data_IF_804249284775
#
_entry.id   IF_804249284775
#
_cell.length_a   1.000
_cell.length_b   1.000
_cell.length_c   1.000
_cell.angle_alpha   90.00
_cell.angle_beta   90.00
_cell.angle_gamma   90.00
#
_symmetry.space_group_name_H-M   'P 1'
#
loop_
_entity.id
_entity.type
_entity.pdbx_description
1 polymer ?
#
# COMPACT_ATOMS: atom_id res chain seq x y z
N UNK A 1 11.69 -22.84 -24.62
CA UNK A 1 11.96 -22.17 -23.92
C UNK A 1 11.20 -21.70 -22.73
N UNK A 2 10.88 -22.97 -21.27
CA UNK A 2 9.86 -23.14 -20.23
C UNK A 2 10.20 -21.99 -19.86
N UNK A 3 9.51 -20.56 -19.39
CA UNK A 3 9.53 -19.97 -18.38
C UNK A 3 9.71 -20.44 -17.07
N UNK A 4 11.00 -20.17 -16.50
CA UNK A 4 10.93 -20.76 -15.05
C UNK A 4 10.32 -19.52 -14.03
N UNK A 5 9.36 -19.81 -14.07
CA UNK A 5 8.39 -18.70 -12.42
C UNK A 5 8.97 -19.12 -11.53
N UNK A 6 10.31 -18.40 -11.31
CA UNK A 6 10.67 -18.39 -10.03
C UNK A 6 10.11 -17.63 -9.13
N UNK A 7 9.71 -18.82 -8.66
CA UNK A 7 8.97 -18.36 -6.80
C UNK A 7 9.67 -17.38 -6.43
N UNK A 8 8.62 -15.85 -6.33
CA UNK A 8 9.82 -14.64 -5.92
C UNK A 8 10.17 -14.89 -4.32
N UNK A 9 11.55 -14.41 -3.96
CA UNK A 9 12.78 -14.88 -3.45
C UNK A 9 11.29 -13.91 -2.33
N UNK A 10 11.64 -14.10 -0.65
CA UNK A 10 11.25 -14.01 0.32
C UNK A 10 11.20 -12.21 0.74
N UNK A 11 12.60 -12.12 0.30
CA UNK A 11 13.09 -10.30 -0.15
C UNK A 11 11.86 -9.48 -1.18
N UNK A 12 11.68 -10.17 -2.00
CA UNK A 12 11.49 -9.50 -3.11
C UNK A 12 9.95 -9.46 -2.94
N UNK A 13 9.34 -10.30 -2.21
CA UNK A 13 7.58 -10.41 -1.42
C UNK A 13 7.65 -9.31 -0.79
N UNK A 14 8.79 -9.61 0.19
CA UNK A 14 8.71 -8.27 1.36
C UNK A 14 8.50 -6.82 0.53
N UNK A 15 10.06 -7.10 -0.07
CA UNK A 15 9.97 -5.68 -0.78
C UNK A 15 8.73 -5.15 -1.14
N UNK A 16 7.95 -5.61 -2.26
CA UNK A 16 6.75 -5.60 -2.70
C UNK A 16 5.66 -5.23 -1.75
N UNK A 17 5.53 -5.78 -0.26
CA UNK A 17 4.80 -5.15 0.47
C UNK A 17 5.24 -4.25 1.27
N UNK A 18 6.19 -3.56 1.23
CA UNK A 18 7.18 -2.13 1.78
C UNK A 18 5.97 -1.22 1.02
N UNK A 19 6.74 -1.62 -0.33
CA UNK A 19 5.85 -0.77 -1.56
C UNK A 19 4.72 -0.13 -1.49
N UNK A 20 3.66 -1.36 -1.90
CA UNK A 20 2.63 -1.06 -1.82
C UNK A 20 2.10 -0.18 -0.43
N UNK A 21 2.55 -0.51 0.47
CA UNK A 21 1.97 -0.02 2.02
C UNK A 21 2.80 1.41 2.05
N UNK A 22 3.97 1.60 1.46
CA UNK A 22 4.29 3.43 0.86
C UNK A 22 2.92 3.51 0.04
N UNK A 23 3.03 3.18 -0.89
CA UNK A 23 2.22 3.65 -1.80
C UNK A 23 0.45 4.04 -1.29
N UNK A 24 0.11 3.30 -0.76
CA UNK A 24 -1.18 3.51 -0.06
C UNK A 24 -0.94 4.37 1.10
N UNK A 25 0.22 4.53 2.33
CA UNK A 25 -0.18 5.87 2.67
C UNK A 25 0.60 7.09 2.09
N UNK A 26 1.09 7.19 1.10
CA UNK A 26 1.02 8.72 0.27
C UNK A 26 -0.35 9.11 -0.42
N UNK A 27 -1.21 7.85 -0.68
CA UNK A 27 -2.52 8.30 -1.40
C UNK A 27 -3.22 8.40 -0.30
N UNK A 28 -2.89 8.35 0.74
CA UNK A 28 -3.89 8.76 2.04
C UNK A 28 -3.02 10.30 2.61
N UNK A 29 -2.00 10.05 2.32
CA UNK A 29 -1.49 11.73 2.84
C UNK A 29 -1.68 12.94 1.88
N UNK A 30 -1.69 12.68 0.45
CA UNK A 30 -2.88 13.74 -0.24
C UNK A 30 -4.30 14.19 -0.03
N UNK A 31 -4.30 13.46 0.86
CA UNK A 31 -6.04 13.70 1.47
C UNK A 31 -5.75 14.52 2.71
N UNK A 32 -4.83 15.11 3.14
CA UNK A 32 -5.01 15.89 4.53
C UNK A 32 -3.77 17.02 3.93
N UNK A 33 -3.01 16.50 3.17
CA UNK A 33 -1.64 17.83 2.40
C UNK A 33 -1.35 17.67 1.62
N UNK A 34 -1.45 19.61 1.32
CA UNK A 34 -0.73 19.76 0.06
C UNK A 34 0.41 20.00 -0.11
N UNK A 35 1.47 19.98 0.82
CA UNK A 35 2.37 19.38 -0.14
C UNK A 35 2.64 18.04 -0.26
N UNK A 36 1.99 17.43 0.14
CA UNK A 36 2.14 15.83 -0.19
C UNK A 36 1.28 15.61 -1.89
N UNK A 37 0.69 16.83 -2.01
CA UNK A 37 0.19 16.82 -3.64
C UNK A 37 1.25 17.22 -4.21
N UNK A 38 1.98 18.52 -3.92
CA UNK A 38 3.13 18.83 -4.59
C UNK A 38 4.31 18.17 -5.05
N UNK A 39 4.69 17.47 -4.03
CA UNK A 39 5.98 16.43 -3.68
C UNK A 39 6.00 15.52 -4.97
N UNK A 40 5.12 14.76 -5.57
CA UNK A 40 4.82 13.46 -6.66
C UNK A 40 3.40 14.01 -7.25
N UNK A 41 3.50 13.73 -8.21
CA UNK A 41 2.72 13.80 -9.51
C UNK A 41 1.11 12.81 -8.96
N UNK A 42 0.36 12.87 -9.26
CA UNK A 42 -0.65 12.05 -9.14
C UNK A 42 -0.96 10.73 -9.41
N UNK A 43 -1.30 11.24 -11.27
CA UNK A 43 -1.03 10.02 -12.42
C UNK A 43 0.05 8.93 -11.90
N UNK A 44 1.23 9.70 -11.55
CA UNK A 44 2.37 8.76 -11.17
C UNK A 44 2.40 8.16 -10.25
N UNK A 45 1.39 8.61 -9.12
CA UNK A 45 1.09 7.42 -7.84
C UNK A 45 0.45 6.71 -8.20
N UNK A 46 -0.61 6.56 -8.80
CA UNK A 46 -1.60 6.03 -8.88
C UNK A 46 -0.97 4.96 -9.95
N UNK A 47 -0.36 5.21 -10.83
CA UNK A 47 0.37 4.02 -11.89
C UNK A 47 1.20 2.92 -11.02
N UNK A 48 2.08 4.03 -9.76
CA UNK A 48 3.07 2.85 -9.61
C UNK A 48 2.21 2.13 -8.18
N UNK A 49 0.94 2.66 -7.73
CA UNK A 49 0.14 2.18 -6.60
C UNK A 49 -0.61 0.84 -7.39
N UNK A 50 -1.46 0.69 -8.84
CA UNK A 50 -2.27 0.24 -9.06
C UNK A 50 -0.72 -1.06 -9.99
N UNK A 51 0.12 -0.40 -10.06
CA UNK A 51 1.26 -1.67 -10.98
C UNK A 51 1.85 -2.41 -9.73
N UNK A 52 2.22 -1.95 -8.56
CA UNK A 52 2.66 -2.94 -7.64
C UNK A 52 1.37 -3.27 -6.75
N UNK A 53 0.06 -3.14 -6.58
CA UNK A 53 -1.43 -3.50 -6.46
C UNK A 53 -1.22 -5.14 -7.22
N UNK A 54 -1.55 -5.00 -7.95
CA UNK A 54 -1.28 -6.22 -9.74
C UNK A 54 -0.25 -6.97 -9.24
N UNK A 55 0.86 -6.52 -9.30
CA UNK A 55 2.27 -7.62 -8.98
C UNK A 55 1.83 -8.12 -7.85
N UNK A 56 1.51 -7.55 -6.04
CA UNK A 56 1.25 -8.26 -4.69
C UNK A 56 -0.16 -9.71 -4.93
N UNK A 57 -1.25 -9.20 -5.77
CA UNK A 57 -2.18 -10.32 -6.29
C UNK A 57 -1.77 -11.03 -7.05
N UNK A 58 -0.85 -11.47 -7.92
CA UNK A 58 -0.16 -12.36 -8.59
C UNK A 58 0.78 -13.40 -7.83
N UNK A 59 1.62 -12.28 -6.65
CA UNK A 59 2.66 -12.75 -5.93
C UNK A 59 1.80 -13.92 -4.99
N UNK A 60 0.57 -13.18 -4.44
CA UNK A 60 -0.05 -13.77 -3.30
C UNK A 60 -0.73 -14.78 -4.07
N UNK A 61 -1.38 -15.15 -5.39
CA UNK A 61 -2.20 -16.05 -5.92
C UNK A 61 -2.09 -17.19 -5.58
N UNK A 62 -0.80 -17.75 -4.62
CA UNK A 62 -0.35 -18.97 -4.42
C UNK A 62 -1.09 -19.15 -3.41
N UNK A 63 -1.57 -18.05 -2.21
CA UNK A 63 -2.07 -17.68 -1.18
C UNK A 63 -3.28 -16.90 -1.04
N UNK A 64 -4.37 -18.03 -1.12
CA UNK A 64 -5.78 -17.30 -1.61
C UNK A 64 -6.03 -16.66 0.01
N UNK A 65 -5.74 -16.75 1.29
CA UNK A 65 -6.15 -16.35 2.44
C UNK A 65 -5.61 -14.71 2.44
N UNK A 66 -4.08 -15.17 2.30
CA UNK A 66 -3.34 -13.74 2.51
C UNK A 66 -3.79 -12.69 1.35
N UNK A 67 -3.90 -13.13 0.24
CA UNK A 67 -4.77 -12.63 -0.67
C UNK A 67 -5.90 -11.81 -0.82
N UNK A 68 -7.30 -12.24 -0.27
CA UNK A 68 -8.18 -11.89 0.16
C UNK A 68 -8.12 -10.93 1.04
N UNK A 69 -6.97 -10.98 2.46
CA UNK A 69 -6.76 -9.90 2.96
C UNK A 69 -6.14 -8.91 2.69
N UNK A 70 -5.28 -8.66 2.09
CA UNK A 70 -4.56 -7.63 1.50
C UNK A 70 -5.41 -6.99 0.31
N UNK A 71 -6.36 -7.72 -0.24
CA UNK A 71 -7.03 -6.80 -1.52
C UNK A 71 -8.54 -5.77 -0.69
N UNK A 72 -8.91 -6.61 0.24
CA UNK A 72 -10.14 -6.08 1.41
C UNK A 72 -9.25 -4.68 1.97
N UNK A 73 -8.04 -4.91 2.68
CA UNK A 73 -7.06 -3.80 2.84
C UNK A 73 -6.80 -2.88 1.90
N UNK A 74 -6.38 -3.53 0.79
CA UNK A 74 -6.13 -2.28 -0.20
C UNK A 74 -7.55 -1.55 -0.90
N UNK A 75 -8.71 -2.19 -1.07
CA UNK A 75 -10.00 -1.49 -1.25
C UNK A 75 -10.44 -0.99 -0.04
N UNK A 76 -10.29 -0.77 1.02
CA UNK A 76 -10.81 -0.26 2.40
C UNK A 76 -10.03 1.26 2.55
N UNK A 77 -8.49 1.47 2.12
CA UNK A 77 -7.47 2.36 2.11
C UNK A 77 -8.33 3.21 0.69
N UNK A 78 -8.07 2.94 -0.37
CA UNK A 78 -8.91 3.69 -1.58
C UNK A 78 -10.25 4.21 -1.26
N UNK A 79 -11.00 3.54 -0.45
CA UNK A 79 -12.63 3.82 -0.52
C UNK A 79 -12.36 4.85 0.33
N UNK A 80 -11.34 5.16 1.33
CA UNK A 80 -11.20 6.35 2.19
C UNK A 80 -10.91 7.20 1.86
N UNK A 81 -9.72 7.18 1.00
CA UNK A 81 -9.10 8.18 0.03
C UNK A 81 -10.08 8.99 -0.78
N UNK A 82 -10.77 8.43 -1.59
CA UNK A 82 -11.63 8.94 -2.48
C UNK A 82 -12.79 9.63 -1.43
N UNK A 83 -13.32 9.28 -0.86
CA UNK A 83 -14.35 9.25 0.74
C UNK A 83 -14.06 10.75 0.89
N UNK A 84 -12.45 11.19 0.95
CA UNK A 84 -11.70 12.41 1.81
C UNK A 84 -11.59 13.06 0.64
N UNK A 85 -11.35 12.61 -0.32
CA UNK A 85 -11.41 13.82 -1.70
C UNK A 85 -12.92 14.05 -2.30
N UNK A 86 -13.68 13.25 -1.56
CA UNK A 86 -15.13 13.81 -2.33
C UNK A 86 -16.28 14.61 -1.33
N UNK A 87 -15.61 14.97 -0.41
CA UNK A 87 -16.61 15.61 0.82
C UNK A 87 -16.13 16.73 1.83
N UNK A 88 -16.82 17.41 2.25
CA UNK A 88 -16.96 18.23 3.49
C UNK A 88 -17.75 17.98 4.42
N UNK A 89 -18.04 18.62 5.61
CA UNK A 89 -18.50 18.93 6.85
C UNK A 89 -18.54 17.11 7.72
N UNK A 90 -18.22 15.75 7.20
CA UNK A 90 -17.91 14.67 7.40
C UNK A 90 -16.97 14.35 8.08
N UNK A 91 -15.88 15.40 7.72
CA UNK A 91 -14.57 15.40 8.03
C UNK A 91 -14.10 15.33 8.98
N UNK A 92 -14.43 15.32 10.40
CA UNK A 92 -13.99 14.73 11.96
C UNK A 92 -14.12 13.38 11.88
N UNK A 93 -15.07 12.68 11.74
CA UNK A 93 -15.42 10.82 11.47
C UNK A 93 -14.55 10.38 10.60
N UNK A 94 -14.12 10.84 9.23
CA UNK A 94 -13.41 10.75 8.26
C UNK A 94 -12.03 11.06 8.39
N UNK A 95 -11.39 11.96 8.91
CA UNK A 95 -9.72 12.02 9.69
C UNK A 95 -9.87 11.10 10.64
N UNK A 96 -10.60 10.19 11.56
CA UNK A 96 -10.33 9.90 12.38
C UNK A 96 -9.73 8.10 12.03
N UNK A 97 -10.87 8.15 11.19
CA UNK A 97 -10.50 7.19 10.36
C UNK A 97 -9.93 6.73 9.35
N UNK A 98 -9.41 8.16 8.50
CA UNK A 98 -7.90 8.07 7.83
C UNK A 98 -6.49 7.98 8.79
N UNK A 99 -6.63 8.93 9.82
CA UNK A 99 -5.61 8.68 10.96
C UNK A 99 -5.19 7.35 10.88
N UNK A 100 -6.28 6.62 11.57
CA UNK A 100 -6.50 4.91 12.41
C UNK A 100 -5.46 4.10 11.36
N UNK A 101 -6.01 4.31 9.45
CA UNK A 101 -5.24 3.28 8.81
C UNK A 101 -4.16 3.72 8.47
N UNK A 102 -3.79 5.33 8.72
CA UNK A 102 -1.94 5.82 8.56
C UNK A 102 -1.48 5.28 9.41
N UNK A 103 -1.80 5.05 10.57
CA UNK A 103 -0.67 4.19 11.64
C UNK A 103 -1.27 2.75 11.57
N UNK A 104 -1.81 2.15 10.95
CA UNK A 104 -1.94 0.87 10.63
C UNK A 104 -0.89 0.52 9.52
N UNK A 105 -0.89 1.59 8.36
CA UNK A 105 0.22 1.14 7.41
C UNK A 105 1.31 1.96 7.74
N UNK A 106 1.51 2.42 8.40
CA UNK A 106 2.67 3.04 9.43
C UNK A 106 3.48 1.61 10.22
N UNK A 107 2.71 1.02 10.83
CA UNK A 107 3.39 0.06 11.63
C UNK A 107 3.46 -1.10 10.47
N UNK A 108 2.77 -1.59 9.62
CA UNK A 108 3.26 -2.61 8.55
C UNK A 108 4.37 -2.17 8.09
N UNK A 109 4.61 -1.28 7.41
CA UNK A 109 6.01 -0.78 6.65
C UNK A 109 6.80 -0.64 7.59
N UNK A 110 7.05 -0.39 8.69
CA UNK A 110 7.94 -0.29 9.64
C UNK A 110 8.81 -1.78 10.14
N UNK A 111 7.40 -2.68 10.70
CA UNK A 111 8.06 -4.06 10.92
C UNK A 111 8.28 -5.07 9.19
N UNK A 112 8.37 -4.06 8.07
CA UNK A 112 8.44 -4.96 7.27
C UNK A 112 9.88 -4.90 6.34
N UNK A 113 10.01 -3.19 6.77
CA UNK A 113 11.17 -2.82 6.98
C UNK A 113 12.51 -3.56 7.62
N UNK A 114 12.08 -3.47 9.07
CA UNK A 114 13.07 -4.42 9.75
C UNK A 114 13.28 -5.39 9.54
N UNK A 115 12.39 -6.81 9.10
CA UNK A 115 12.53 -8.12 8.62
C UNK A 115 13.39 -7.84 6.98
N UNK A 116 12.55 -6.84 6.06
CA UNK A 116 13.67 -6.93 5.14
C UNK A 116 14.94 -6.39 5.11
N UNK A 117 15.35 -5.63 6.29
CA UNK A 117 16.80 -5.10 7.04
C UNK A 117 17.81 -6.84 7.47
N UNK A 118 16.81 -7.33 8.26
CA UNK A 118 17.50 -8.99 8.45
C UNK A 118 17.32 -9.81 7.74
N UNK A 119 16.51 -9.83 6.48
CA UNK A 119 16.93 -10.49 5.31
C UNK A 119 18.30 -10.50 4.37
N UNK A 120 18.42 -9.53 4.63
CA UNK A 120 19.57 -8.49 3.75
C UNK A 120 20.95 -8.83 4.30
N UNK A 121 20.77 -8.79 5.70
CA UNK A 121 21.94 -9.03 6.74
C UNK A 121 22.37 -10.29 6.45
N UNK A 122 21.68 -11.52 5.59
CA UNK A 122 21.95 -12.95 5.80
C UNK A 122 22.59 -13.45 4.32
#
# INVERSE_FOLDING_TARGET
MVAQSSVPSHIEITETFVRLYVFLAQYLDRCQDEAARASFPEADLQAHLSATKAKMMEILSVNRVVKGKVERECDRVLSLGTACLQGGAEKKAAADALKAERAVLRNKTIALSDLLAVFRAT
#
